data_IF_025589809299
#
_entry.id   IF_025589809299
#
_cell.length_a   1.000
_cell.length_b   1.000
_cell.length_c   1.000
_cell.angle_alpha   90.00
_cell.angle_beta   90.00
_cell.angle_gamma   90.00
#
_symmetry.space_group_name_H-M   'P 1'
#
loop_
_entity.id
_entity.type
_entity.pdbx_description
1 polymer ?
#
# COMPACT_ATOMS: atom_id res chain seq x y z
N UNK A 1 16.71 1.83 -13.78
CA UNK A 1 15.52 1.16 -13.49
C UNK A 1 15.58 0.25 -12.90
N UNK A 2 14.84 -0.16 -11.50
CA UNK A 2 15.53 -1.59 -10.32
C UNK A 2 14.50 -1.92 -10.30
N UNK A 3 14.49 -3.25 -9.54
CA UNK A 3 13.65 -4.11 -9.70
C UNK A 3 13.25 -4.36 -8.55
N UNK A 4 11.56 -4.56 -8.57
CA UNK A 4 11.47 -4.80 -6.94
C UNK A 4 9.80 -5.96 -6.87
N UNK A 5 10.21 -6.85 -5.84
CA UNK A 5 9.48 -8.02 -5.61
C UNK A 5 8.45 -7.12 -4.63
N UNK A 6 6.99 -7.08 -4.90
CA UNK A 6 6.06 -7.00 -4.36
C UNK A 6 5.33 -8.37 -3.66
N UNK A 7 4.55 -8.88 -2.50
CA UNK A 7 4.27 -10.11 -2.34
C UNK A 7 3.59 -9.20 -0.75
N UNK A 8 2.09 -9.58 -1.71
CA UNK A 8 0.31 -9.03 -0.51
C UNK A 8 -0.99 -8.94 -1.23
N UNK A 9 -1.31 -8.27 -1.27
CA UNK A 9 -3.03 -8.50 -1.93
C UNK A 9 -3.36 -7.88 -2.89
N UNK A 10 -3.76 -8.48 -4.08
CA UNK A 10 -3.98 -8.44 -5.32
C UNK A 10 -5.78 -9.07 -5.41
N UNK A 11 -6.36 -8.21 -5.80
CA UNK A 11 -7.99 -8.14 -5.30
C UNK A 11 -9.22 -7.41 -5.99
N UNK A 12 -10.16 -7.46 -6.00
CA UNK A 12 -11.16 -6.53 -6.61
C UNK A 12 -12.22 -6.14 -5.00
N UNK A 13 -12.06 -4.52 -5.48
CA UNK A 13 -12.94 -3.79 -4.43
C UNK A 13 -14.25 -3.23 -5.45
N UNK A 14 -15.58 -4.09 -4.41
CA UNK A 14 -16.97 -4.01 -5.33
C UNK A 14 -17.16 -2.23 -4.57
N UNK A 15 -17.69 -1.13 -4.65
CA UNK A 15 -18.68 -0.06 -4.20
C UNK A 15 -19.78 -0.27 -4.66
N UNK A 16 -20.97 -0.57 -3.97
CA UNK A 16 -22.12 -0.16 -4.85
C UNK A 16 -22.67 1.04 -3.48
N UNK A 17 -23.14 2.21 -4.38
CA UNK A 17 -23.62 3.36 -4.17
C UNK A 17 -25.29 3.46 -4.25
N UNK A 18 -26.28 3.73 -3.27
CA UNK A 18 -27.28 4.08 -3.05
C UNK A 18 -27.47 5.09 -3.95
N UNK A 19 -28.74 4.74 -4.66
CA UNK A 19 -29.26 6.38 -5.40
C UNK A 19 -30.18 7.41 -4.57
N UNK A 20 -30.63 6.98 -3.48
CA UNK A 20 -31.70 7.53 -2.66
C UNK A 20 -31.32 7.06 -1.25
N UNK A 21 -32.32 7.39 -0.14
CA UNK A 21 -32.70 7.10 1.66
C UNK A 21 -32.50 5.51 1.60
N UNK A 22 -31.43 5.30 2.19
CA UNK A 22 -31.47 3.72 2.80
C UNK A 22 -32.47 3.41 3.61
N UNK A 23 -33.39 2.15 2.70
CA UNK A 23 -34.73 1.50 3.14
C UNK A 23 -33.79 -0.20 3.46
N UNK A 24 -33.68 -0.19 4.94
CA UNK A 24 -33.24 -1.38 5.21
C UNK A 24 -34.02 -2.72 5.37
N UNK A 25 -33.20 -3.79 4.84
CA UNK A 25 -33.95 -4.83 4.70
C UNK A 25 -35.08 -4.81 3.12
N UNK A 26 -34.50 -4.14 2.94
CA UNK A 26 -35.43 -3.99 1.20
C UNK A 26 -34.32 -3.92 0.09
N UNK A 27 -34.51 -3.82 -1.07
CA UNK A 27 -34.06 -4.12 -2.15
C UNK A 27 -34.05 -2.12 -2.86
N UNK A 28 -32.31 -1.47 -2.63
CA UNK A 28 -32.15 -0.11 -2.36
C UNK A 28 -31.87 0.10 -4.42
N UNK A 29 -31.84 0.70 -4.63
CA UNK A 29 -31.35 1.29 -6.69
C UNK A 29 -30.20 1.94 -5.99
N UNK A 30 -29.29 1.41 -7.04
CA UNK A 30 -28.05 1.83 -7.00
C UNK A 30 -27.06 1.77 -7.98
N UNK A 31 -25.70 2.05 -8.22
CA UNK A 31 -24.89 1.45 -9.09
C UNK A 31 -23.69 1.30 -8.33
N UNK A 32 -23.06 0.08 -8.85
CA UNK A 32 -21.65 -0.28 -9.23
C UNK A 32 -20.64 0.15 -9.51
N UNK A 33 -19.48 0.21 -8.20
CA UNK A 33 -18.18 0.75 -9.23
C UNK A 33 -17.11 -0.69 -8.41
N UNK A 34 -16.47 -1.45 -9.60
CA UNK A 34 -15.82 -1.93 -9.35
C UNK A 34 -14.28 -1.86 -10.28
N UNK A 35 -13.09 -1.96 -8.96
CA UNK A 35 -11.81 -1.73 -9.64
C UNK A 35 -11.00 -2.95 -8.91
N UNK A 36 -9.85 -2.97 -9.17
CA UNK A 36 -8.85 -3.93 -8.77
C UNK A 36 -7.94 -3.43 -7.40
N UNK A 37 -7.83 -4.08 -6.42
CA UNK A 37 -7.16 -3.15 -5.71
C UNK A 37 -6.44 -4.04 -4.99
N UNK A 38 -6.10 -3.42 -3.45
CA UNK A 38 -5.10 -4.23 -2.69
C UNK A 38 -3.70 -3.22 -2.36
N UNK A 39 -3.41 -3.03 -1.09
CA UNK A 39 -2.22 -1.76 -0.87
C UNK A 39 -0.87 -2.18 -1.87
N UNK A 40 -0.62 -3.59 -1.48
CA UNK A 40 0.55 -4.13 -2.11
C UNK A 40 -0.05 -4.13 -3.88
N UNK A 41 -0.63 -4.31 -4.40
CA UNK A 41 -0.92 -4.54 -5.89
C UNK A 41 -1.28 -2.53 -6.55
N UNK A 42 -2.09 -2.03 -5.35
CA UNK A 42 -1.41 -0.59 -5.95
C UNK A 42 -0.13 0.34 -6.33
N UNK A 43 0.60 -0.43 -4.74
CA UNK A 43 2.05 0.56 -4.87
C UNK A 43 2.72 -0.15 -6.20
N UNK A 44 2.50 -1.67 -6.50
CA UNK A 44 3.43 -2.07 -8.02
C UNK A 44 2.87 -1.77 -8.78
N UNK A 45 1.68 -1.17 -9.10
CA UNK A 45 1.22 -0.51 -10.38
C UNK A 45 1.88 1.23 -10.60
N UNK A 46 1.74 1.76 -9.37
CA UNK A 46 1.91 2.96 -9.76
C UNK A 46 3.89 3.20 -9.22
N UNK A 47 4.90 2.19 -9.14
CA UNK A 47 6.03 2.07 -9.10
C UNK A 47 6.23 1.36 -10.41
N UNK A 48 5.52 0.58 -11.61
CA UNK A 48 5.73 0.15 -12.68
C UNK A 48 5.65 1.76 -13.87
N UNK A 49 4.70 2.60 -13.16
CA UNK A 49 4.43 3.67 -14.00
C UNK A 49 5.72 4.71 -13.29
N UNK A 50 6.25 4.59 -12.53
CA UNK A 50 7.40 5.36 -12.18
C UNK A 50 8.68 4.71 -12.86
N UNK A 51 8.74 3.48 -13.63
CA UNK A 51 9.49 2.93 -14.57
C UNK A 51 10.57 1.98 -13.71
N UNK A 52 9.92 1.40 -12.92
CA UNK A 52 10.65 0.37 -11.91
C UNK A 52 9.94 -0.90 -13.03
N UNK A 53 11.09 -2.08 -13.26
CA UNK A 53 10.55 -3.21 -13.25
C UNK A 53 10.17 -3.89 -11.58
N UNK A 54 8.59 -4.38 -12.06
CA UNK A 54 7.88 -4.79 -10.78
C UNK A 54 7.59 -6.16 -10.90
N UNK A 55 7.61 -7.63 -10.08
CA UNK A 55 6.64 -8.35 -10.04
C UNK A 55 5.96 -8.78 -8.79
N UNK A 56 4.40 -9.10 -9.22
CA UNK A 56 3.69 -8.84 -8.04
C UNK A 56 3.64 -10.53 -8.02
N UNK A 57 3.49 -10.91 -6.63
CA UNK A 57 3.21 -12.21 -6.29
C UNK A 57 2.28 -12.29 -5.38
N UNK A 58 0.61 -12.38 -5.38
CA UNK A 58 -0.31 -12.56 -4.80
C UNK A 58 -1.04 -14.20 -5.23
N UNK A 59 -1.84 -14.60 -3.95
CA UNK A 59 -2.92 -15.62 -3.93
C UNK A 59 -4.02 -15.10 -4.76
N UNK A 60 -4.48 -16.06 -5.84
CA UNK A 60 -5.65 -15.63 -6.40
C UNK A 60 -6.59 -16.98 -7.00
N UNK A 61 -7.44 -17.14 -6.72
CA UNK A 61 -8.25 -17.98 -7.54
C UNK A 61 -8.55 -17.76 -9.13
N UNK A 62 -8.91 -19.00 -9.73
CA UNK A 62 -8.54 -19.62 -11.52
C UNK A 62 -10.11 -18.99 -11.36
N UNK A 63 -10.49 -17.87 -11.20
CA UNK A 63 -11.89 -17.27 -11.87
C UNK A 63 -11.80 -15.42 -12.54
N UNK A 64 -13.11 -14.98 -13.24
CA UNK A 64 -13.28 -13.88 -13.54
C UNK A 64 -12.09 -12.84 -12.77
N UNK A 65 -12.30 -12.49 -11.99
CA UNK A 65 -12.02 -11.67 -10.74
C UNK A 65 -10.25 -12.09 -10.64
N UNK A 66 -9.93 -12.93 -10.96
CA UNK A 66 -8.26 -13.46 -11.47
C UNK A 66 -7.89 -12.68 -12.35
N UNK A 67 -8.24 -13.27 -13.46
CA UNK A 67 -8.41 -12.83 -14.96
C UNK A 67 -8.11 -11.05 -15.09
N UNK A 68 -8.87 -10.64 -14.29
CA UNK A 68 -9.36 -8.77 -13.90
C UNK A 68 -8.22 -8.11 -13.67
N UNK A 69 -7.68 -8.49 -12.25
CA UNK A 69 -5.96 -8.58 -11.57
C UNK A 69 -5.14 -9.04 -12.66
N UNK A 70 -5.17 -9.76 -13.13
CA UNK A 70 -3.89 -10.51 -14.70
C UNK A 70 -4.17 -9.23 -15.71
N UNK A 71 -5.31 -8.42 -15.63
CA UNK A 71 -5.33 -8.04 -16.65
C UNK A 71 -4.40 -6.45 -16.17
N UNK A 72 -5.16 -5.93 -15.55
CA UNK A 72 -4.91 -4.51 -14.61
C UNK A 72 -3.31 -5.05 -14.25
N UNK A 73 -2.54 -5.46 -14.17
CA UNK A 73 -0.97 -6.00 -13.83
C UNK A 73 -0.37 -5.49 -15.05
N UNK A 74 -0.90 -6.81 -16.14
CA UNK A 74 -0.52 -6.26 -17.59
C UNK A 74 -0.99 -4.87 -18.61
N UNK A 75 -1.71 -4.27 -17.95
CA UNK A 75 -2.16 -2.74 -18.49
C UNK A 75 -1.18 -1.79 -17.50
N UNK A 76 -0.64 -1.87 -16.53
CA UNK A 76 0.67 -1.40 -15.49
C UNK A 76 1.88 -1.51 -15.85
N UNK A 77 2.06 -2.53 -16.97
CA UNK A 77 3.59 -2.95 -17.03
C UNK A 77 4.18 -3.76 -15.70
N UNK A 78 3.14 -4.34 -14.79
CA UNK A 78 3.87 -5.20 -13.71
C UNK A 78 3.75 -6.69 -13.81
N UNK A 79 4.95 -7.74 -13.84
CA UNK A 79 4.89 -8.62 -14.35
C UNK A 79 4.30 -9.47 -13.05
N UNK A 80 2.81 -10.28 -13.74
CA UNK A 80 2.11 -11.03 -13.05
C UNK A 80 2.28 -12.15 -12.48
N UNK A 81 2.99 -12.61 -11.06
CA UNK A 81 3.23 -13.82 -10.63
C UNK A 81 2.50 -14.72 -9.51
N UNK A 82 1.25 -14.79 -9.69
CA UNK A 82 0.30 -15.30 -8.76
C UNK A 82 0.44 -16.76 -8.33
N UNK A 83 0.15 -17.29 -7.22
CA UNK A 83 0.00 -18.29 -6.73
C UNK A 83 -1.82 -18.63 -7.11
N UNK A 84 -2.09 -19.41 -7.93
CA UNK A 84 -3.36 -19.91 -8.54
C UNK A 84 -3.81 -20.83 -7.37
N UNK A 85 -5.10 -21.04 -7.04
CA UNK A 85 -6.26 -21.68 -6.41
C UNK A 85 -7.37 -22.20 -7.04
N UNK A 86 -7.50 -22.97 -7.78
CA UNK A 86 -8.88 -23.50 -8.96
C UNK A 86 -9.60 -23.52 -8.22
N UNK A 87 -10.00 -23.75 -6.78
CA UNK A 87 -10.91 -24.28 -6.41
C UNK A 87 -11.45 -23.49 -4.76
N UNK A 88 -11.00 -22.20 -4.84
CA UNK A 88 -11.16 -20.50 -4.29
C UNK A 88 -11.45 -19.55 -4.96
N UNK A 89 -12.21 -18.73 -4.76
CA UNK A 89 -12.35 -17.46 -5.48
C UNK A 89 -11.25 -16.37 -5.31
N UNK A 90 -11.24 -15.80 -6.02
CA UNK A 90 -10.17 -14.07 -5.95
C UNK A 90 -10.68 -13.39 -5.06
N UNK A 91 -9.46 -12.94 -4.06
CA UNK A 91 -10.58 -12.02 -2.73
C UNK A 91 -10.96 -10.85 -3.37
N UNK A 92 -11.61 -10.53 -2.28
CA UNK A 92 -12.64 -9.41 -2.56
C UNK A 92 -13.06 -8.32 -1.73
N UNK A 93 -13.20 -7.13 -1.60
CA UNK A 93 -13.87 -6.68 -0.89
C UNK A 93 -14.84 -5.63 -1.34
N UNK A 94 -16.52 -5.85 -0.34
CA UNK A 94 -17.32 -5.08 -1.23
C UNK A 94 -17.73 -4.02 0.05
N UNK A 95 -18.30 -3.24 -0.37
CA UNK A 95 -18.77 -2.26 0.34
C UNK A 95 -20.11 -1.16 0.09
N UNK A 96 -21.60 -1.47 0.75
CA UNK A 96 -22.30 -0.55 0.12
C UNK A 96 -22.41 0.65 1.31
N UNK A 97 -22.41 1.79 0.15
CA UNK A 97 -22.18 3.38 0.67
C UNK A 97 -23.72 3.98 0.39
N UNK A 98 -24.15 4.54 1.62
CA UNK A 98 -25.25 5.11 1.37
C UNK A 98 -25.25 6.40 0.10
N UNK A 99 -26.50 6.96 -0.34
CA UNK A 99 -26.03 8.34 -1.26
C UNK A 99 -25.26 9.49 -1.04
N UNK A 100 -25.27 9.49 0.28
CA UNK A 100 -24.14 10.63 1.30
C UNK A 100 -22.43 10.43 0.46
N UNK A 101 -22.40 8.87 0.72
CA UNK A 101 -21.17 8.09 0.53
C UNK A 101 -20.83 7.24 1.71
N UNK A 102 -21.34 7.79 2.79
CA UNK A 102 -21.28 7.39 4.02
C UNK A 102 -21.41 5.29 3.86
N UNK A 103 -20.45 4.48 4.83
CA UNK A 103 -20.60 3.14 4.48
C UNK A 103 -21.57 2.57 5.25
N UNK A 104 -22.54 1.55 4.66
CA UNK A 104 -23.62 1.09 5.43
C UNK A 104 -23.04 -0.27 6.21
N UNK A 105 -22.37 -1.13 5.50
CA UNK A 105 -22.01 -2.49 5.35
C UNK A 105 -21.28 -2.90 4.83
N UNK A 106 -19.64 -3.36 4.80
CA UNK A 106 -18.46 -3.97 4.47
C UNK A 106 -18.69 -5.78 4.39
N UNK A 107 -18.34 -6.37 3.67
CA UNK A 107 -18.10 -7.74 3.62
C UNK A 107 -16.32 -7.92 2.73
N UNK A 108 -15.39 -8.13 3.85
CA UNK A 108 -14.25 -8.65 3.24
C UNK A 108 -14.55 -10.02 2.97
N UNK A 109 -14.02 -11.01 2.17
CA UNK A 109 -13.53 -12.20 1.45
C UNK A 109 -11.93 -12.23 0.93
N UNK A 110 -11.68 -12.14 2.40
CA UNK A 110 -9.76 -12.20 2.01
C UNK A 110 -9.10 -13.57 2.82
N UNK A 111 -10.06 -14.66 2.69
CA UNK A 111 -9.54 -15.93 3.75
C UNK A 111 -8.42 -16.66 2.41
N UNK A 112 -8.11 -16.46 1.50
CA UNK A 112 -7.40 -17.11 0.18
C UNK A 112 -6.23 -16.57 0.87
N UNK A 113 -5.85 -15.16 1.09
CA UNK A 113 -4.44 -14.56 1.53
C UNK A 113 -3.57 -15.77 2.77
N UNK A 114 -4.92 -16.61 3.62
CA UNK A 114 -4.04 -17.51 4.90
C UNK A 114 -3.45 -18.38 4.09
N UNK A 115 -3.47 -19.12 2.43
CA UNK A 115 -2.75 -19.57 1.93
C UNK A 115 -1.67 -19.20 1.32
N UNK A 116 -1.03 -18.14 2.08
CA UNK A 116 0.47 -17.49 1.20
C UNK A 116 1.36 -17.75 2.35
N UNK A 117 1.36 -19.18 2.62
CA UNK A 117 2.56 -19.39 3.68
C UNK A 117 3.90 -19.33 3.78
N UNK A 118 4.91 -19.21 4.89
CA UNK A 118 5.94 -19.13 4.48
C UNK A 118 6.66 -20.60 3.80
N UNK A 119 6.11 -21.63 3.78
CA UNK A 119 6.46 -22.51 2.81
C UNK A 119 6.38 -22.33 1.66
N UNK A 120 6.14 -21.26 0.89
CA UNK A 120 5.69 -20.93 -0.51
C UNK A 120 6.81 -20.27 -0.70
N UNK A 121 7.62 -19.11 -0.25
CA UNK A 121 9.07 -18.76 -0.07
C UNK A 121 10.19 -19.64 -0.34
N UNK A 122 9.41 -20.66 -0.20
CA UNK A 122 11.01 -22.08 -0.45
C UNK A 122 10.95 -22.74 -2.11
N UNK A 123 9.78 -22.21 -2.93
CA UNK A 123 9.36 -22.58 -4.04
C UNK A 123 10.02 -21.93 -4.78
N UNK A 124 11.49 -22.53 -5.85
CA UNK A 124 12.73 -22.38 -6.44
C UNK A 124 12.55 -20.76 -6.71
N UNK A 125 11.37 -20.73 -7.87
CA UNK A 125 10.74 -19.42 -9.08
C UNK A 125 11.17 -17.84 -7.71
N UNK A 126 10.12 -18.54 -6.46
CA UNK A 126 10.22 -17.08 -5.71
C UNK A 126 11.69 -16.48 -5.07
N UNK A 127 12.53 -17.88 -4.79
CA UNK A 127 13.94 -17.81 -4.32
C UNK A 127 14.54 -17.02 -5.08
N UNK A 128 14.67 -17.26 -6.58
CA UNK A 128 15.51 -16.92 -7.66
C UNK A 128 15.01 -15.24 -7.84
N UNK A 129 13.77 -14.79 -7.86
CA UNK A 129 13.13 -13.53 -7.66
C UNK A 129 13.52 -12.61 -6.56
N UNK A 130 13.64 -13.22 -5.31
CA UNK A 130 14.17 -12.32 -4.00
C UNK A 130 16.05 -11.93 -3.88
N UNK A 131 16.62 -12.98 -5.07
CA UNK A 131 17.86 -12.81 -5.17
C UNK A 131 17.67 -11.62 -6.15
N UNK A 132 17.27 -12.06 -6.91
CA UNK A 132 17.09 -10.35 -8.57
C UNK A 132 16.79 -9.17 -8.04
N UNK A 133 15.56 -8.98 -7.06
CA UNK A 133 14.97 -7.87 -6.92
C UNK A 133 16.41 -6.90 -6.15
N UNK A 134 16.09 -5.55 -6.10
CA UNK A 134 17.16 -4.47 -5.30
C UNK A 134 16.08 -3.91 -4.47
N UNK A 135 14.54 -4.24 -3.93
CA UNK A 135 13.75 -4.39 -2.87
C UNK A 135 12.80 -4.94 -2.99
N UNK A 136 12.17 -5.34 -1.42
CA UNK A 136 10.74 -6.28 -1.47
C UNK A 136 10.00 -5.16 -0.77
N UNK A 137 8.43 -5.58 -1.39
CA UNK A 137 7.39 -4.52 -0.96
C UNK A 137 6.32 -5.63 -0.30
N UNK A 138 6.25 -5.05 1.15
CA UNK A 138 5.03 -6.30 1.55
C UNK A 138 3.77 -5.65 1.73
N UNK A 139 2.45 -6.27 1.82
CA UNK A 139 1.32 -5.27 2.66
C UNK A 139 0.72 -6.38 3.67
N UNK A 140 0.11 -5.72 4.66
CA UNK A 140 -0.26 -6.25 5.92
C UNK A 140 -1.88 -7.48 5.65
N UNK A 141 -1.58 -7.57 4.05
CA UNK A 141 -3.04 -8.72 3.51
C UNK A 141 -2.81 -9.98 3.86
N UNK A 142 -1.41 -10.46 3.86
CA UNK A 142 -0.59 -11.62 4.39
C UNK A 142 -0.43 -11.76 5.89
N UNK A 143 -1.15 -13.37 6.27
CA UNK A 143 -0.59 -13.62 7.35
C UNK A 143 0.81 -12.78 7.72
N UNK A 144 0.54 -12.93 9.48
CA UNK A 144 1.73 -12.61 10.72
C UNK A 144 3.25 -13.16 9.80
N UNK A 145 2.52 -14.58 10.10
CA UNK A 145 4.09 -15.66 10.14
C UNK A 145 4.18 -16.01 8.46
N UNK A 146 3.90 -15.53 7.79
CA UNK A 146 4.76 -14.97 6.46
C UNK A 146 5.03 -13.77 6.55
N UNK A 147 4.86 -12.76 6.83
CA UNK A 147 5.27 -11.53 6.66
C UNK A 147 6.80 -11.43 7.37
N UNK A 148 6.88 -11.86 8.27
CA UNK A 148 8.03 -12.78 9.54
C UNK A 148 9.22 -13.12 8.34
N UNK A 149 8.67 -13.79 7.91
CA UNK A 149 9.20 -15.41 6.93
C UNK A 149 10.02 -14.19 5.74
N UNK A 150 8.87 -13.64 5.40
CA UNK A 150 9.75 -12.95 4.07
C UNK A 150 10.26 -11.64 4.52
N UNK A 151 10.23 -10.91 5.87
CA UNK A 151 11.42 -10.22 6.57
C UNK A 151 12.43 -10.85 6.55
N UNK A 152 12.50 -12.14 7.30
CA UNK A 152 13.66 -12.81 7.73
C UNK A 152 14.43 -13.01 6.64
N UNK A 153 13.96 -13.78 5.43
CA UNK A 153 14.31 -13.86 4.06
C UNK A 153 15.01 -12.65 3.68
N UNK A 154 14.56 -11.55 3.40
CA UNK A 154 15.16 -10.66 3.22
C UNK A 154 16.13 -10.33 3.72
N UNK A 155 16.40 -10.39 5.08
CA UNK A 155 17.44 -9.64 5.99
C UNK A 155 18.58 -10.26 5.54
N UNK A 156 18.38 -11.84 5.62
CA UNK A 156 19.36 -12.85 5.03
C UNK A 156 20.14 -12.43 4.09
N UNK A 157 19.77 -12.04 2.75
CA UNK A 157 20.31 -11.78 2.13
C UNK A 157 20.17 -10.20 1.36
N UNK A 158 20.71 -9.08 2.64
CA UNK A 158 21.03 -7.77 2.56
C UNK A 158 19.87 -6.98 1.60
N UNK A 159 18.11 -7.61 1.61
CA UNK A 159 17.63 -6.95 0.77
C UNK A 159 17.30 -6.22 1.63
N UNK A 160 16.55 -4.73 1.34
CA UNK A 160 15.74 -3.77 2.10
C UNK A 160 14.42 -4.30 1.77
N UNK A 161 13.48 -4.22 3.10
CA UNK A 161 11.89 -4.36 3.24
C UNK A 161 11.46 -3.09 3.13
N UNK A 162 10.72 -2.83 2.53
CA UNK A 162 9.19 -1.44 3.09
C UNK A 162 7.60 -2.59 3.05
N UNK A 163 6.86 -1.84 4.09
CA UNK A 163 5.77 -2.50 4.23
C UNK A 163 4.73 -1.18 4.18
N UNK A 164 3.34 -2.14 3.79
CA UNK A 164 2.01 -1.05 3.81
C UNK A 164 1.07 -1.61 5.18
N UNK A 165 0.59 -0.67 5.67
CA UNK A 165 0.00 -1.12 6.48
C UNK A 165 -1.44 -1.81 6.45
N UNK A 166 -2.32 -1.12 5.59
CA UNK A 166 -3.73 -1.34 5.10
C UNK A 166 -4.76 -0.63 5.63
N UNK A 167 -4.63 -1.60 6.77
CA UNK A 167 -5.83 -1.07 7.74
C UNK A 167 -5.02 -1.37 9.39
N UNK A 168 -5.77 -0.58 10.15
CA UNK A 168 -5.71 -0.69 12.30
C UNK A 168 -5.67 -2.12 12.15
N UNK A 169 -6.40 -3.01 11.76
CA UNK A 169 -6.57 -4.42 12.55
C UNK A 169 -5.62 -4.92 11.61
N UNK A 170 -5.02 -5.16 10.58
CA UNK A 170 -4.10 -5.59 9.52
C UNK A 170 -2.28 -5.61 9.97
N UNK A 171 -2.59 -3.63 10.28
CA UNK A 171 -0.80 -3.67 10.28
C UNK A 171 -0.35 -3.86 12.21
N UNK A 172 -0.96 -4.35 12.66
CA UNK A 172 -0.38 -5.56 13.83
C UNK A 172 0.54 -6.78 13.24
N UNK A 173 -0.06 -7.10 12.39
CA UNK A 173 0.44 -8.56 11.79
C UNK A 173 2.06 -8.24 12.01
N UNK A 174 2.61 -7.07 11.15
CA UNK A 174 4.21 -6.59 11.24
C UNK A 174 4.65 -7.19 12.44
N UNK A 175 4.14 -7.21 13.83
CA UNK A 175 4.60 -6.77 15.05
C UNK A 175 5.74 -7.48 15.56
N UNK A 176 5.44 -9.02 14.90
CA UNK A 176 7.11 -9.91 15.35
C UNK A 176 8.30 -9.36 14.48
N UNK A 177 8.19 -9.13 13.34
CA UNK A 177 8.77 -8.31 12.16
C UNK A 177 9.27 -6.85 12.03
N UNK A 178 8.70 -5.87 12.63
CA UNK A 178 9.20 -4.48 12.65
C UNK A 178 10.72 -4.43 12.66
N UNK A 179 11.53 -4.98 13.68
CA UNK A 179 13.02 -4.28 13.41
C UNK A 179 13.74 -4.96 12.30
N UNK A 180 13.04 -5.65 11.32
CA UNK A 180 13.16 -6.46 10.38
C UNK A 180 12.93 -5.25 8.90
N UNK A 181 11.81 -4.79 9.18
CA UNK A 181 11.35 -3.75 8.07
C UNK A 181 12.53 -2.09 7.82
N UNK A 182 12.81 -1.66 6.85
CA UNK A 182 13.23 -0.28 6.59
C UNK A 182 12.22 0.86 6.66
N UNK A 183 10.90 0.57 6.01
CA UNK A 183 10.02 1.90 5.91
C UNK A 183 8.35 1.05 6.22
N UNK A 184 7.70 1.42 6.77
CA UNK A 184 6.82 0.87 6.93
C UNK A 184 5.72 2.30 7.01
N UNK A 185 4.90 1.91 5.37
CA UNK A 185 3.82 3.21 5.59
C UNK A 185 2.35 2.97 6.12
N UNK A 186 2.01 3.44 6.64
CA UNK A 186 1.01 3.72 7.83
C UNK A 186 -0.30 5.23 7.86
N UNK A 187 -0.85 5.13 7.47
CA UNK A 187 -1.64 6.70 8.30
C UNK A 187 -1.93 6.62 9.69
N UNK A 188 -2.27 7.17 10.51
CA UNK A 188 -2.39 7.95 11.96
C UNK A 188 -3.21 6.76 12.89
N UNK A 189 -3.96 5.97 12.22
CA UNK A 189 -5.16 5.14 12.53
C UNK A 189 -4.04 4.11 13.11
N UNK A 190 -3.70 3.36 11.52
CA UNK A 190 -2.78 1.84 11.74
C UNK A 190 -1.14 2.71 12.64
N UNK A 191 -0.84 3.74 12.49
CA UNK A 191 0.62 3.79 13.77
C UNK A 191 0.41 3.90 15.07
N UNK A 192 -1.50 4.23 15.61
CA UNK A 192 -1.86 3.93 16.76
C UNK A 192 -2.18 2.71 16.96
N UNK A 193 -2.57 2.17 16.35
CA UNK A 193 -3.00 0.51 16.50
C UNK A 193 -1.72 -0.07 17.16
N UNK A 194 -0.83 -0.30 16.09
CA UNK A 194 0.90 -0.91 16.01
C UNK A 194 1.07 -0.04 17.50
N UNK A 195 1.35 1.18 17.66
CA UNK A 195 2.44 2.03 19.28
C UNK A 195 1.44 1.52 20.37
N UNK A 196 0.05 1.58 19.97
CA UNK A 196 -0.92 0.80 21.18
C UNK A 196 -0.99 2.49 22.12
N UNK A 197 -0.78 3.56 21.32
CA UNK A 197 -1.42 4.54 21.81
C UNK A 197 -1.19 5.82 20.78
N UNK A 198 -1.15 7.10 21.31
CA UNK A 198 -1.24 8.19 20.32
C UNK A 198 -0.83 9.39 20.85
N UNK A 199 0.30 10.13 20.13
CA UNK A 199 1.41 10.66 20.11
C UNK A 199 0.26 12.51 20.62
N UNK A 200 0.53 13.42 21.05
CA UNK A 200 0.10 14.80 21.09
C UNK A 200 0.45 15.87 20.15
N UNK A 201 1.11 15.26 18.93
CA UNK A 201 1.79 15.91 17.13
C UNK A 201 2.07 14.67 16.40
N UNK A 202 1.94 15.15 15.60
CA UNK A 202 3.03 14.11 14.45
C UNK A 202 4.19 13.76 15.03
N UNK A 203 5.43 14.78 15.10
CA UNK A 203 6.38 14.61 15.73
C UNK A 203 6.51 13.32 16.70
N UNK A 204 5.90 13.20 17.56
CA UNK A 204 5.53 12.08 18.49
C UNK A 204 5.88 10.44 17.64
N UNK A 205 5.12 10.36 16.47
CA UNK A 205 5.45 8.77 16.46
C UNK A 205 6.52 7.97 16.41
N UNK A 206 7.86 8.95 15.83
CA UNK A 206 9.09 8.18 15.59
C UNK A 206 9.25 7.64 17.05
N UNK A 207 8.78 8.33 18.13
CA UNK A 207 9.93 7.70 19.76
C UNK A 207 8.90 6.70 19.39
N UNK A 208 7.59 6.57 19.83
CA UNK A 208 6.57 5.41 19.95
C UNK A 208 6.88 4.19 18.79
N UNK A 209 6.87 4.31 17.67
CA UNK A 209 7.01 3.39 16.72
C UNK A 209 9.17 2.90 16.71
N UNK A 210 9.94 3.55 17.05
CA UNK A 210 10.74 2.82 17.18
C UNK A 210 11.26 2.45 18.32
N UNK A 211 10.49 2.65 19.54
CA UNK A 211 10.46 1.82 20.91
C UNK A 211 9.34 0.46 20.55
N UNK A 212 8.76 0.26 19.29
CA UNK A 212 8.25 -1.35 18.78
C UNK A 212 9.28 -1.87 18.09
N UNK A 213 10.23 -1.34 17.85
CA UNK A 213 11.53 -1.67 17.17
C UNK A 213 11.51 -1.08 15.44
N UNK A 214 10.82 -0.85 15.16
CA UNK A 214 10.43 -0.27 13.63
C UNK A 214 11.85 0.56 13.42
N UNK A 215 12.66 0.17 12.55
CA UNK A 215 13.80 0.99 11.82
C UNK A 215 12.80 2.51 10.96
N UNK A 216 12.02 2.35 10.52
CA UNK A 216 12.00 4.09 9.47
C UNK A 216 10.45 3.97 9.04
N UNK A 217 9.66 4.88 8.77
CA UNK A 217 8.75 4.61 8.13
C UNK A 217 7.97 6.11 7.78
N UNK A 218 6.81 5.78 7.10
CA UNK A 218 5.95 7.57 6.86
C UNK A 218 4.46 7.25 8.05
N UNK A 219 4.08 8.52 8.69
CA UNK A 219 2.95 8.14 9.00
C UNK A 219 1.72 9.68 8.56
N UNK A 220 0.84 9.17 8.06
CA UNK A 220 0.08 10.26 7.29
C UNK A 220 -1.31 10.50 8.29
N UNK A 221 -1.63 11.76 7.83
CA UNK A 221 -2.73 12.14 8.82
C UNK A 221 -3.95 12.94 8.07
N UNK A 222 -4.13 12.80 6.75
CA UNK A 222 -4.89 12.51 5.83
C UNK A 222 -4.84 14.31 5.43
N UNK A 223 -5.26 15.21 4.85
CA UNK A 223 -4.73 16.53 4.77
C UNK A 223 -3.60 17.07 6.02
N UNK A 224 -3.45 16.59 7.36
CA UNK A 224 -2.34 17.30 8.36
C UNK A 224 -1.47 16.81 7.54
N UNK A 225 -0.35 17.40 8.35
CA UNK A 225 1.28 16.85 8.71
C UNK A 225 1.40 15.43 8.36
N UNK A 226 2.15 15.18 7.89
CA UNK A 226 2.69 13.84 7.16
C UNK A 226 4.38 13.83 8.00
N UNK A 227 4.66 12.92 8.75
CA UNK A 227 6.22 12.67 9.58
C UNK A 227 6.72 11.68 8.80
N UNK A 228 7.84 11.72 8.06
CA UNK A 228 8.41 10.72 7.55
C UNK A 228 9.90 10.22 8.78
N UNK A 229 10.36 9.21 8.96
CA UNK A 229 11.45 8.89 9.75
C UNK A 229 12.65 7.78 9.03
N UNK A 230 13.61 7.94 9.69
CA UNK A 230 14.52 6.72 9.61
C UNK A 230 15.54 6.74 11.17
N UNK A 231 16.49 5.89 10.95
CA UNK A 231 17.06 5.58 12.37
C UNK A 231 17.93 7.18 12.31
N UNK A 232 17.95 7.60 11.37
CA UNK A 232 18.94 8.75 11.23
C UNK A 232 18.09 10.51 12.08
N UNK A 233 17.41 9.98 11.06
CA UNK A 233 16.34 11.65 10.98
C UNK A 233 14.88 11.30 10.97
N UNK A 234 14.07 12.86 11.30
CA UNK A 234 12.65 12.68 11.34
C UNK A 234 12.33 13.62 10.76
N UNK A 235 11.81 14.10 9.89
CA UNK A 235 10.95 14.96 9.28
C UNK A 235 9.60 15.24 8.91
N UNK A 236 8.98 16.41 8.89
CA UNK A 236 7.81 17.27 8.90
C UNK A 236 7.37 17.70 7.00
N UNK A 237 5.79 17.26 6.76
CA UNK A 237 5.46 18.08 5.37
C UNK A 237 4.15 18.62 5.58
N UNK A 238 3.53 19.37 5.72
CA UNK A 238 2.00 19.73 5.27
C UNK A 238 2.00 19.78 3.88
N UNK A 239 1.13 18.88 3.98
CA UNK A 239 0.62 19.17 2.31
C UNK A 239 -0.57 20.14 1.84
N UNK A 240 0.16 20.39 0.68
CA UNK A 240 -0.58 21.84 0.45
C UNK A 240 -2.00 21.28 0.04
N UNK A 241 -3.25 22.40 0.01
CA UNK A 241 -4.64 22.13 -0.18
C UNK A 241 -4.90 21.33 -1.85
N UNK A 242 -5.56 20.31 -1.45
CA UNK A 242 -5.85 19.73 -2.83
C UNK A 242 -7.43 19.16 -3.24
N UNK A 243 -8.10 19.07 -4.45
CA UNK A 243 -8.82 19.13 -4.79
C UNK A 243 -8.87 17.14 -4.64
N UNK A 244 -10.02 17.00 -3.71
CA UNK A 244 -10.14 15.42 -3.35
C UNK A 244 -11.24 14.99 -4.66
N UNK A 245 -11.04 13.92 -5.09
CA UNK A 245 -11.76 12.66 -5.97
C UNK A 245 -12.34 11.63 -5.31
N UNK A 246 -10.83 10.81 -5.01
CA UNK A 246 -11.15 10.41 -3.93
C UNK A 246 -9.76 10.20 -2.94
N UNK A 247 -10.33 8.85 -1.72
CA UNK A 247 -8.89 8.63 -1.09
C UNK A 247 -8.28 7.62 -1.16
N UNK A 248 -8.84 6.40 -1.87
CA UNK A 248 -8.49 5.21 -2.51
C UNK A 248 -7.40 5.00 -3.13
N UNK A 249 -6.03 4.61 -2.42
CA UNK A 249 -4.79 4.30 -2.97
C UNK A 249 -3.69 5.73 -2.62
N UNK A 250 -4.53 7.05 -2.59
CA UNK A 250 -3.41 7.52 -1.96
C UNK A 250 -2.16 7.36 -1.40
N UNK A 251 -2.24 6.66 -0.21
CA UNK A 251 -1.31 5.87 0.51
C UNK A 251 -0.45 4.97 0.01
N UNK A 252 -1.37 4.31 -0.91
CA UNK A 252 -0.17 3.56 -1.60
C UNK A 252 0.80 4.25 -3.05
N UNK A 253 0.19 4.93 -3.37
CA UNK A 253 1.06 6.12 -4.45
C UNK A 253 2.07 7.01 -3.79
N UNK A 254 1.35 7.30 -2.05
CA UNK A 254 3.01 7.82 -1.38
C UNK A 254 3.74 6.87 -1.48
N UNK A 255 3.09 5.80 -0.85
CA UNK A 255 4.30 4.59 -0.86
C UNK A 255 5.19 4.34 -1.97
N UNK A 256 4.77 4.37 -3.16
CA UNK A 256 5.34 4.42 -4.46
C UNK A 256 6.54 5.29 -4.39
N UNK A 257 5.82 6.97 -4.52
CA UNK A 257 6.69 8.24 -4.88
C UNK A 257 7.81 7.68 -4.06
N UNK A 258 7.89 7.87 -2.51
CA UNK A 258 8.66 7.71 -1.97
C UNK A 258 9.72 6.65 -1.81
N UNK A 259 9.35 5.12 -2.36
CA UNK A 259 10.04 4.35 -2.60
C UNK A 259 10.79 4.25 -3.78
N UNK A 260 10.06 5.41 -4.65
CA UNK A 260 10.97 5.41 -6.03
C UNK A 260 12.01 6.54 -5.95
N UNK A 261 12.01 7.71 -5.08
CA UNK A 261 13.13 8.37 -4.32
C UNK A 261 14.08 7.81 -3.95
N UNK A 262 14.12 6.63 -3.40
CA UNK A 262 14.61 6.19 -2.13
C UNK A 262 15.82 5.48 -3.42
N UNK A 263 15.23 4.64 -3.92
CA UNK A 263 15.72 3.84 -5.04
C UNK A 263 16.53 4.59 -5.93
N UNK A 264 16.49 6.05 -6.69
CA UNK A 264 17.34 6.74 -7.23
C UNK A 264 18.11 7.35 -6.28
N UNK A 265 18.14 7.09 -5.25
CA UNK A 265 19.56 7.86 -4.36
C UNK A 265 18.71 8.73 -3.42
N UNK A 266 17.59 9.64 -3.47
CA UNK A 266 17.33 10.66 -2.63
C UNK A 266 17.25 10.56 -1.29
N UNK A 267 17.57 11.85 -0.86
CA UNK A 267 17.25 11.74 1.00
C UNK A 267 15.89 11.81 1.59
N UNK A 268 16.02 11.34 2.69
CA UNK A 268 14.09 10.99 3.51
C UNK A 268 13.89 12.20 3.14
N UNK A 269 14.58 13.84 3.20
CA UNK A 269 13.13 14.74 2.65
C UNK A 269 12.66 14.49 1.68
N UNK A 270 13.29 14.48 0.91
CA UNK A 270 13.12 14.41 -0.53
C UNK A 270 12.16 13.32 -1.23
N UNK A 271 12.16 11.83 -0.24
CA UNK A 271 11.55 10.74 -0.49
C UNK A 271 10.01 10.99 0.23
N UNK A 272 10.12 11.71 0.82
CA UNK A 272 9.09 12.17 1.70
C UNK A 272 8.11 13.23 0.83
N UNK A 273 8.71 14.48 0.14
CA UNK A 273 7.84 14.80 -1.40
C UNK A 273 7.36 14.21 -2.20
N UNK A 274 8.37 13.48 -3.02
CA UNK A 274 7.83 12.60 -3.93
C UNK A 274 6.62 11.60 -3.84
N UNK A 275 6.70 11.01 -2.23
CA UNK A 275 5.73 10.38 -1.75
C UNK A 275 4.46 11.31 -1.30
N UNK A 276 4.51 12.31 -1.27
CA UNK A 276 3.21 13.55 -1.04
C UNK A 276 2.63 13.81 -2.73
N UNK A 277 4.03 14.05 -3.35
CA UNK A 277 3.38 14.50 -4.92
C UNK A 277 2.88 12.98 -5.23
N UNK A 278 3.17 12.13 -5.35
CA UNK A 278 2.19 11.05 -5.63
C UNK A 278 0.88 10.79 -5.18
N UNK A 279 1.03 11.21 -3.82
CA UNK A 279 -0.48 11.12 -3.06
C UNK A 279 -1.30 12.33 -3.55
N UNK A 280 -0.95 13.14 -4.21
CA UNK A 280 -2.19 14.64 -4.28
C UNK A 280 -2.16 14.17 -5.67
N UNK A 281 -1.78 13.58 -7.10
CA UNK A 281 -1.98 12.96 -8.02
C UNK A 281 -2.89 11.68 -7.83
N UNK A 282 -2.79 11.07 -7.03
CA UNK A 282 -3.93 9.61 -6.41
C UNK A 282 -5.23 10.66 -6.37
N UNK A 283 -5.00 11.57 -5.41
CA UNK A 283 -6.38 11.95 -4.41
C UNK A 283 -7.36 12.38 -5.64
N UNK A 284 -6.42 13.34 -7.03
CA UNK A 284 -7.06 13.90 -8.04
C UNK A 284 -8.07 12.79 -9.03
N UNK A 285 -7.40 11.60 -8.71
CA UNK A 285 -8.08 10.39 -9.49
C UNK A 285 -9.65 9.75 -8.61
N UNK A 286 -10.14 9.09 -9.79
CA UNK A 286 -11.54 8.26 -9.14
C UNK A 286 -10.87 7.31 -9.13
N UNK A 287 -9.88 6.45 -9.63
CA UNK A 287 -9.23 5.23 -9.31
C UNK A 287 -8.62 5.42 -8.23
N UNK A 288 -8.27 4.07 -7.88
CA UNK A 288 -7.34 3.35 -7.04
C UNK A 288 -5.97 3.92 -7.49
N UNK A 289 -5.33 3.67 -8.51
CA UNK A 289 -4.22 4.07 -9.23
C UNK A 289 -4.71 5.17 -10.52
N UNK A 290 -3.65 6.39 -9.96
CA UNK A 290 -4.32 7.25 -11.19
C UNK A 290 -3.15 7.11 -12.50
N UNK A 291 -4.15 7.02 -13.68
CA UNK A 291 -3.67 6.92 -14.72
C UNK A 291 -2.43 8.10 -15.25
N UNK A 292 -2.65 9.40 -14.92
CA UNK A 292 -2.03 10.76 -14.47
C UNK A 292 -0.04 10.04 -14.77
N UNK A 293 -0.39 9.14 -13.40
CA UNK A 293 1.04 8.88 -12.60
C UNK A 293 2.11 9.05 -13.41
N UNK A 294 3.33 9.80 -13.62
CA UNK A 294 4.68 9.26 -14.22
C UNK A 294 5.44 10.36 -13.98
N UNK A 295 6.78 9.82 -13.98
CA UNK A 295 7.87 10.55 -13.37
C UNK A 295 7.64 12.40 -13.70
N UNK A 296 7.06 12.25 -15.15
CA UNK A 296 7.08 14.13 -15.40
C UNK A 296 5.62 14.77 -14.59
N UNK A 297 4.92 13.86 -14.22
CA UNK A 297 3.83 14.31 -13.56
C UNK A 297 4.32 14.54 -11.85
N UNK A 298 5.19 13.69 -10.89
CA UNK A 298 5.53 13.53 -10.41
C UNK A 298 6.57 15.15 -9.79
N UNK A 299 7.85 15.10 -10.90
CA UNK A 299 8.52 16.35 -11.24
C UNK A 299 7.51 17.83 -11.24
N UNK A 300 6.59 17.78 -11.75
CA UNK A 300 5.17 18.92 -12.10
C UNK A 300 4.76 19.31 -10.51
N UNK A 301 4.68 18.18 -10.38
CA UNK A 301 3.94 17.94 -8.14
C UNK A 301 4.53 18.62 -7.35
N UNK A 302 6.23 18.20 -7.89
CA UNK A 302 7.18 18.37 -6.80
C UNK A 302 7.46 20.20 -6.84
N UNK A 303 7.21 20.91 -7.71
CA UNK A 303 7.42 22.29 -7.75
C UNK A 303 6.16 23.30 -6.64
N UNK A 304 5.03 22.38 -6.39
CA UNK A 304 4.16 22.94 -5.89
C UNK A 304 4.43 22.92 -4.31
N UNK A 305 5.51 21.96 -3.76
CA UNK A 305 5.82 21.60 -2.69
C UNK A 305 6.38 21.99 -1.76
N UNK A 306 6.50 22.55 -0.42
CA UNK A 306 7.65 22.89 0.55
C UNK A 306 8.38 21.81 0.45
N UNK A 307 9.26 22.41 1.04
CA UNK A 307 10.58 21.87 1.98
C UNK A 307 10.43 21.53 3.15
N UNK A 308 10.32 19.70 3.21
CA UNK A 308 10.30 19.13 4.64
C UNK A 308 10.85 19.87 6.04
N UNK A 309 10.60 19.81 7.36
CA UNK A 309 10.87 20.41 8.41
C UNK A 309 11.51 19.49 8.83
N UNK A 310 12.94 19.37 9.69
CA UNK A 310 13.50 18.87 11.07
C UNK A 310 12.23 18.71 11.77
N UNK A 311 12.31 17.50 12.56
CA UNK A 311 11.10 17.36 13.67
C UNK A 311 11.60 18.02 14.94
#
# INVERSE_FOLDING_TARGET
MKKILVLGGAHIDRRGRLSGETAMGASNPGHWIEDTGGGGFNAARNLARLGHAVQMVAPRGGDDAGERVATAAGEAGVEDCPFVFLDRPTPSYTAILAHDGNLIVALADMELYRFFTPRRLRIRALRERFVATDLILCDANLPAETLEAIAAYAQERGKPVAAIGVSPAKVTRFAGSLHRIDFLFMNAAEAEALAGERPESPAGWPALLRARGLKGGVVTQGGGQAVAFSQAETVLLAPPPATIVDVTGAGDALAAGFIHALLEGENLPQALRFGTAGALIALRSPRSVADELSQGALAQELLRLSEPQPA
#
